data_IF_722173261223
#
_entry.id   IF_722173261223
#
_cell.length_a   1.000
_cell.length_b   1.000
_cell.length_c   1.000
_cell.angle_alpha   90.00
_cell.angle_beta   90.00
_cell.angle_gamma   90.00
#
_symmetry.space_group_name_H-M   'P 1'
#
loop_
_entity.id
_entity.type
_entity.pdbx_description
1 polymer ?
#
# COMPACT_ATOMS: atom_id res chain seq x y z
N UNK A 1 -8.85 -26.67 22.10
CA UNK A 1 -10.76 -26.48 21.20
C UNK A 1 -9.86 -26.58 19.95
N UNK A 2 -10.59 -27.43 19.22
CA UNK A 2 -10.08 -27.64 17.77
C UNK A 2 -11.33 -27.47 16.65
N UNK A 3 -11.34 -27.13 15.07
CA UNK A 3 -12.41 -27.14 14.17
C UNK A 3 -13.01 -26.05 13.59
N UNK A 4 -12.44 -24.92 13.79
CA UNK A 4 -12.97 -23.27 13.34
C UNK A 4 -12.63 -23.54 12.17
N UNK A 5 -11.09 -23.55 12.06
CA UNK A 5 -10.39 -22.80 10.79
C UNK A 5 -10.77 -23.84 9.95
N UNK A 6 -10.66 -24.82 9.44
CA UNK A 6 -10.96 -25.88 8.86
C UNK A 6 -12.21 -25.76 7.63
N UNK A 7 -13.24 -25.27 8.96
CA UNK A 7 -14.68 -25.26 8.21
C UNK A 7 -14.85 -23.92 7.00
N UNK A 8 -13.96 -22.95 7.75
CA UNK A 8 -14.23 -21.67 6.88
C UNK A 8 -13.42 -21.64 5.32
N UNK A 9 -12.29 -22.58 5.45
CA UNK A 9 -11.66 -22.91 4.25
C UNK A 9 -12.15 -23.60 3.11
N UNK A 10 -13.03 -24.39 3.13
CA UNK A 10 -13.83 -25.14 2.49
C UNK A 10 -15.08 -23.91 1.92
N UNK A 11 -16.05 -23.42 2.87
CA UNK A 11 -16.98 -22.68 2.27
C UNK A 11 -16.67 -21.58 1.99
N UNK A 12 -15.42 -20.46 1.66
CA UNK A 12 -15.38 -19.92 0.99
C UNK A 12 -14.90 -20.63 -0.76
N UNK A 13 -13.81 -21.57 -0.75
CA UNK A 13 -13.90 -21.97 -1.95
C UNK A 13 -15.41 -22.64 -2.83
N UNK A 14 -16.63 -22.91 -1.90
CA UNK A 14 -17.96 -23.68 -2.83
C UNK A 14 -18.25 -22.51 -2.85
N UNK A 15 -18.40 -21.45 -1.99
CA UNK A 15 -18.77 -19.58 -2.20
C UNK A 15 -18.34 -19.20 -3.78
N UNK A 16 -16.64 -19.29 -3.99
CA UNK A 16 -16.50 -18.63 -5.16
C UNK A 16 -16.85 -20.05 -6.71
N UNK A 17 -16.72 -21.41 -6.78
CA UNK A 17 -17.57 -21.44 -7.58
C UNK A 17 -18.78 -21.78 -7.29
N UNK A 18 -19.41 -21.27 -7.00
CA UNK A 18 -21.02 -20.93 -6.86
C UNK A 18 -21.46 -19.44 -7.72
N UNK A 19 -19.92 -18.73 -7.26
CA UNK A 19 -20.61 -17.38 -8.12
C UNK A 19 -19.68 -17.13 -9.65
N UNK A 20 -19.14 -17.98 -9.70
CA UNK A 20 -19.22 -18.83 -11.29
C UNK A 20 -20.72 -18.96 -12.12
N UNK A 21 -21.31 -18.97 -11.58
CA UNK A 21 -22.66 -19.24 -12.32
C UNK A 21 -24.13 -18.31 -11.94
N UNK A 22 -23.68 -17.25 -11.60
CA UNK A 22 -24.80 -16.18 -10.86
C UNK A 22 -24.29 -15.09 -12.12
N UNK A 23 -25.65 -15.26 -13.16
CA UNK A 23 -25.44 -13.77 -13.78
C UNK A 23 -25.92 -13.12 -13.21
N UNK A 24 -26.07 -12.19 -12.22
CA UNK A 24 -26.47 -11.16 -11.74
C UNK A 24 -27.63 -9.96 -12.24
N UNK A 25 -28.40 -10.76 -13.05
CA UNK A 25 -29.68 -9.79 -13.66
C UNK A 25 -30.02 -8.57 -12.82
N UNK A 26 -29.00 -7.92 -12.11
CA UNK A 26 -29.49 -6.89 -11.21
C UNK A 26 -30.34 -6.02 -12.23
N UNK A 27 -31.88 -5.40 -11.92
CA UNK A 27 -32.41 -4.51 -13.13
C UNK A 27 -31.39 -3.75 -13.11
N UNK A 28 -30.92 -3.77 -13.80
CA UNK A 28 -30.46 -2.42 -14.41
C UNK A 28 -31.73 -1.40 -14.94
N UNK A 29 -31.39 -0.23 -14.17
CA UNK A 29 -32.23 1.00 -14.56
C UNK A 29 -31.43 1.65 -15.06
N UNK A 30 -31.87 2.98 -15.70
CA UNK A 30 -30.61 3.96 -15.96
C UNK A 30 -30.25 5.00 -15.09
N UNK A 31 -30.90 5.01 -14.12
CA UNK A 31 -30.72 5.25 -12.61
C UNK A 31 -29.10 4.39 -12.33
N UNK A 32 -29.33 3.39 -12.17
CA UNK A 32 -28.37 2.56 -11.13
C UNK A 32 -27.90 1.60 -12.21
N UNK A 33 -26.35 1.52 -12.34
CA UNK A 33 -25.47 0.60 -12.64
C UNK A 33 -24.27 -0.25 -12.19
N UNK A 34 -24.60 -1.85 -11.92
CA UNK A 34 -23.52 -2.36 -10.77
C UNK A 34 -22.94 -3.03 -11.81
N UNK A 35 -21.63 -3.31 -11.60
CA UNK A 35 -20.20 -3.74 -11.63
C UNK A 35 -19.57 -4.48 -10.65
N UNK A 36 -19.20 -5.84 -10.71
CA UNK A 36 -18.68 -6.32 -10.00
C UNK A 36 -17.20 -7.06 -10.56
N UNK A 37 -15.81 -6.97 -9.67
CA UNK A 37 -14.76 -8.10 -9.94
C UNK A 37 -14.33 -8.61 -8.86
N UNK A 38 -13.95 -9.46 -9.21
CA UNK A 38 -13.18 -10.64 -8.29
C UNK A 38 -11.50 -11.25 -8.77
N UNK A 39 -10.77 -11.83 -8.10
CA UNK A 39 -9.28 -12.87 -7.98
C UNK A 39 -9.63 -13.30 -6.72
N UNK A 40 -9.39 -14.55 -7.72
CA UNK A 40 -9.06 -16.11 -7.06
C UNK A 40 -7.62 -16.08 -6.94
N UNK A 41 -6.59 -15.70 -6.30
CA UNK A 41 -5.01 -15.84 -6.13
C UNK A 41 -4.92 -16.99 -5.27
N UNK A 42 -4.08 -17.61 -5.82
CA UNK A 42 -3.32 -18.54 -5.15
C UNK A 42 -1.48 -17.92 -5.01
N UNK A 43 -0.83 -18.21 -3.80
CA UNK A 43 0.55 -18.18 -3.69
C UNK A 43 1.29 -19.28 -2.97
N UNK A 44 2.36 -19.26 -3.37
CA UNK A 44 3.57 -19.73 -2.61
C UNK A 44 4.92 -18.92 -2.09
N UNK A 45 4.89 -18.68 -0.95
CA UNK A 45 6.39 -18.45 -0.28
C UNK A 45 6.64 -19.30 0.54
N UNK A 46 8.40 -19.10 -0.08
CA UNK A 46 9.28 -20.33 -0.19
C UNK A 46 10.02 -19.83 1.19
N UNK A 47 9.75 -18.92 2.50
CA UNK A 47 10.70 -18.50 3.40
C UNK A 47 9.48 -18.52 4.68
N UNK A 48 10.12 -19.75 5.29
CA UNK A 48 9.60 -19.80 7.23
C UNK A 48 9.75 -18.39 7.92
N UNK A 49 10.94 -17.37 7.61
CA UNK A 49 11.60 -16.45 8.39
C UNK A 49 10.76 -15.37 7.97
N UNK A 50 10.33 -15.33 6.85
CA UNK A 50 9.65 -14.10 6.49
C UNK A 50 8.28 -14.53 5.88
N UNK A 51 7.11 -13.87 6.26
CA UNK A 51 6.25 -13.72 6.01
C UNK A 51 5.50 -12.57 5.00
N UNK A 52 5.01 -12.96 3.46
CA UNK A 52 4.66 -12.35 2.86
C UNK A 52 3.09 -11.88 2.89
N UNK A 53 3.02 -10.73 2.65
CA UNK A 53 1.94 -9.39 2.66
C UNK A 53 1.66 -9.24 1.09
N UNK A 54 1.02 -8.17 0.96
CA UNK A 54 0.84 -7.37 -0.07
C UNK A 54 1.38 -5.85 0.01
N UNK A 55 0.71 -5.81 0.92
CA UNK A 55 0.83 -4.06 1.38
C UNK A 55 0.48 -4.23 3.11
N UNK A 56 0.92 -3.22 4.18
CA UNK A 56 0.70 -3.36 5.55
C UNK A 56 -1.07 -3.46 6.14
N UNK A 57 -2.04 -3.59 4.97
CA UNK A 57 -3.42 -3.63 5.75
C UNK A 57 -3.58 -4.89 5.26
N UNK A 58 -2.77 -5.69 5.14
CA UNK A 58 -3.04 -6.87 4.53
C UNK A 58 -2.01 -8.18 5.75
N UNK A 59 -2.90 -9.01 5.98
CA UNK A 59 -1.61 -10.68 7.54
C UNK A 59 -0.91 -10.81 5.97
N UNK A 60 0.17 -11.44 6.93
CA UNK A 60 1.22 -11.87 6.14
C UNK A 60 1.37 -13.57 6.41
N UNK A 61 1.60 -14.41 5.27
CA UNK A 61 1.68 -15.63 5.03
C UNK A 61 2.85 -16.26 4.90
N UNK A 62 3.47 -17.23 5.32
CA UNK A 62 4.07 -18.26 4.78
C UNK A 62 3.79 -19.70 4.08
N UNK A 63 4.10 -20.44 3.10
CA UNK A 63 4.15 -21.23 1.91
C UNK A 63 2.85 -21.13 1.45
N UNK A 64 1.83 -22.03 1.15
CA UNK A 64 1.10 -22.07 0.56
C UNK A 64 -0.42 -21.34 0.95
N UNK A 65 -0.92 -20.22 0.54
CA UNK A 65 -2.34 -19.33 0.94
C UNK A 65 -2.84 -18.86 -0.36
N UNK A 66 -4.19 -18.95 -0.17
CA UNK A 66 -4.81 -18.44 -1.04
C UNK A 66 -5.16 -16.65 -0.52
N UNK A 67 -4.89 -16.35 0.60
CA UNK A 67 -5.77 -15.47 1.10
C UNK A 67 -4.90 -14.15 0.60
N UNK A 68 -3.60 -13.48 0.64
CA UNK A 68 -3.01 -12.61 -0.07
C UNK A 68 -3.39 -11.79 -1.17
N UNK A 69 -3.62 -12.61 -2.27
CA UNK A 69 -4.04 -12.19 -3.26
C UNK A 69 -5.34 -12.27 -3.89
N UNK A 70 -6.50 -13.16 -2.85
CA UNK A 70 -8.04 -12.74 -3.37
C UNK A 70 -8.78 -12.08 -2.72
N UNK A 71 -9.04 -11.47 -3.65
CA UNK A 71 -10.53 -9.85 -3.54
C UNK A 71 -11.89 -10.80 -4.04
N UNK A 72 -13.17 -10.21 -3.79
CA UNK A 72 -14.31 -9.52 -4.22
C UNK A 72 -14.56 -8.10 -4.02
N UNK A 73 -14.62 -7.73 -5.44
CA UNK A 73 -15.24 -6.44 -5.18
C UNK A 73 -16.77 -6.21 -6.04
N UNK A 74 -17.68 -4.81 -5.74
CA UNK A 74 -18.89 -4.64 -6.94
C UNK A 74 -18.66 -3.07 -6.13
N UNK A 75 -19.30 -2.55 -7.62
CA UNK A 75 -19.29 -0.99 -7.39
C UNK A 75 -20.59 -0.97 -8.19
N UNK A 76 -21.61 0.35 -7.39
CA UNK A 76 -22.78 0.99 -7.93
C UNK A 76 -22.63 2.44 -8.88
N UNK A 77 -22.99 2.65 -9.35
CA UNK A 77 -22.77 3.95 -10.35
C UNK A 77 -24.04 4.16 -10.11
N UNK A 78 -24.57 5.43 -9.45
CA UNK A 78 -25.93 5.84 -9.06
C UNK A 78 -25.64 7.39 -9.76
N UNK A 79 -26.63 7.80 -11.45
CA UNK A 79 -26.92 8.51 -12.30
C UNK A 79 -28.25 9.54 -11.14
N UNK A 80 -28.31 10.58 -10.87
CA UNK A 80 -29.34 11.25 -10.20
C UNK A 80 -29.52 12.39 -11.23
N UNK A 81 -29.14 13.11 -11.77
CA UNK A 81 -29.46 13.66 -13.11
C UNK A 81 -27.76 13.98 -13.66
N UNK A 82 -28.06 14.95 -15.04
CA UNK A 82 -26.56 14.47 -15.84
C UNK A 82 -25.22 15.18 -14.96
N UNK A 83 -25.68 16.09 -13.96
CA UNK A 83 -24.33 17.24 -13.00
C UNK A 83 -24.02 16.18 -11.89
N UNK A 84 -25.20 15.49 -11.18
CA UNK A 84 -25.56 14.71 -9.98
C UNK A 84 -25.17 13.05 -10.60
N UNK A 85 -23.94 13.01 -9.41
CA UNK A 85 -24.03 11.14 -9.48
C UNK A 85 -23.23 10.42 -8.38
N UNK A 86 -23.31 9.76 -7.73
CA UNK A 86 -22.34 8.95 -6.64
C UNK A 86 -21.97 7.62 -7.15
N UNK A 87 -20.96 7.58 -6.60
CA UNK A 87 -20.44 6.09 -6.56
C UNK A 87 -19.74 5.41 -5.41
N UNK A 88 -20.19 4.33 -5.50
CA UNK A 88 -20.06 3.33 -4.01
C UNK A 88 -18.92 2.15 -4.33
N UNK A 89 -17.97 1.91 -3.90
CA UNK A 89 -17.47 0.56 -4.27
C UNK A 89 -16.82 -0.19 -2.64
N UNK A 90 -17.67 -1.58 -2.58
CA UNK A 90 -16.53 -2.42 -1.55
C UNK A 90 -15.63 -3.20 -2.29
N UNK A 91 -15.15 -3.76 -1.19
CA UNK A 91 -14.45 -4.70 -1.57
C UNK A 91 -13.72 -5.93 -0.25
N UNK A 92 -14.18 -6.75 -0.36
CA UNK A 92 -13.97 -7.99 0.98
C UNK A 92 -12.36 -8.49 0.02
N UNK A 93 -11.54 -8.84 1.27
CA UNK A 93 -10.53 -9.17 0.82
C UNK A 93 -9.42 -9.47 2.38
N UNK A 94 -8.70 -10.22 2.36
CA UNK A 94 -7.76 -10.24 3.73
C UNK A 94 -7.48 -8.92 3.99
N UNK A 95 -7.84 -8.71 5.43
CA UNK A 95 -7.49 -7.39 6.18
C UNK A 95 -7.05 -7.88 7.37
N UNK A 96 -6.19 -6.74 7.78
CA UNK A 96 -5.71 -6.37 9.59
C UNK A 96 -6.79 -5.98 10.15
N UNK A 97 -7.61 -4.96 9.40
CA UNK A 97 -9.03 -4.81 10.15
C UNK A 97 -10.07 -5.61 9.81
N UNK A 98 -10.97 -5.74 11.07
CA UNK A 98 -12.35 -6.06 10.72
C UNK A 98 -13.18 -5.29 10.59
N UNK A 99 -13.56 -4.00 10.55
CA UNK A 99 -14.60 -3.02 11.24
C UNK A 99 -15.18 -3.59 9.02
N UNK A 100 -16.64 -3.68 9.47
CA UNK A 100 -17.58 -3.61 8.23
C UNK A 100 -17.21 -2.02 7.46
N UNK A 101 -17.31 -0.91 8.22
CA UNK A 101 -16.91 -0.09 7.17
C UNK A 101 -15.43 0.22 6.28
N UNK A 102 -14.58 0.00 6.56
CA UNK A 102 -13.07 -0.27 6.01
C UNK A 102 -12.99 -1.26 5.15
N UNK A 103 -14.45 -2.27 4.88
CA UNK A 103 -14.88 -2.95 3.53
C UNK A 103 -14.95 -1.94 1.96
N UNK A 104 -15.48 -0.94 2.41
CA UNK A 104 -15.92 0.58 1.75
C UNK A 104 -14.66 1.28 1.05
N UNK A 105 -14.07 1.26 0.01
CA UNK A 105 -13.23 1.43 -0.98
C UNK A 105 -13.52 2.90 -1.29
N UNK A 106 -14.37 3.13 -1.87
CA UNK A 106 -14.84 4.19 -1.95
C UNK A 106 -16.20 4.46 -1.54
N UNK A 107 -16.47 5.89 -1.63
CA UNK A 107 -18.37 6.48 -1.21
C UNK A 107 -18.19 7.94 -1.55
N UNK A 108 -18.21 7.85 -2.86
CA UNK A 108 -18.96 9.84 -2.93
C UNK A 108 -19.66 9.81 -3.66
N UNK A 109 -20.18 11.58 -3.23
CA UNK A 109 -21.42 12.11 -4.36
C UNK A 109 -20.21 13.05 -5.27
N UNK A 110 -20.56 13.23 -6.79
CA UNK A 110 -19.68 14.01 -7.56
C UNK A 110 -20.93 15.11 -7.77
N UNK A 111 -20.40 16.19 -7.85
CA UNK A 111 -21.12 17.74 -8.90
C UNK A 111 -20.08 17.93 -10.20
N UNK A 112 -21.03 17.59 -11.61
CA UNK A 112 -19.92 17.79 -12.78
C UNK A 112 -20.91 19.50 -12.76
N UNK A 113 -19.53 20.20 -12.80
CA UNK A 113 -20.12 21.91 -13.44
C UNK A 113 -19.93 21.71 -14.98
N UNK A 114 -19.37 21.03 -15.46
CA UNK A 114 -19.23 20.89 -16.89
C UNK A 114 -18.07 20.24 -17.25
N UNK A 115 -18.11 20.02 -18.65
CA UNK A 115 -17.06 19.02 -19.23
C UNK A 115 -15.90 19.06 -18.85
N UNK A 116 -15.37 19.56 -17.71
CA UNK A 116 -13.71 20.19 -17.42
C UNK A 116 -13.72 20.30 -15.78
N UNK A 117 -14.83 20.43 -14.95
CA UNK A 117 -14.60 20.69 -13.99
C UNK A 117 -15.31 19.87 -13.32
N UNK A 118 -15.11 18.96 -12.05
CA UNK A 118 -15.74 17.83 -11.27
C UNK A 118 -15.31 18.07 -10.07
N UNK A 119 -16.44 17.85 -8.73
CA UNK A 119 -16.06 17.95 -7.61
C UNK A 119 -16.55 16.61 -6.57
N UNK A 120 -15.61 16.18 -5.80
CA UNK A 120 -16.30 14.95 -5.12
C UNK A 120 -15.92 15.37 -3.60
N UNK A 121 -16.90 14.71 -2.96
CA UNK A 121 -17.37 14.75 -1.38
C UNK A 121 -17.55 13.46 -1.40
N UNK A 122 -16.90 12.90 0.13
CA UNK A 122 -17.07 11.51 0.93
C UNK A 122 -15.57 10.89 1.24
N UNK A 123 -15.15 9.31 0.38
CA UNK A 123 -14.23 8.74 0.71
C UNK A 123 -13.80 8.24 -0.70
N UNK A 124 -12.42 8.72 -0.72
CA UNK A 124 -12.30 9.05 -2.33
C UNK A 124 -10.28 8.08 -2.23
N UNK A 125 -10.01 7.46 -3.05
CA UNK A 125 -8.92 6.89 -3.30
C UNK A 125 -7.94 8.07 -3.38
N UNK A 126 -6.53 8.13 -2.71
CA UNK A 126 -5.53 9.27 -2.84
C UNK A 126 -4.95 9.28 -3.98
N UNK A 127 -4.98 10.07 -4.94
CA UNK A 127 -4.62 9.75 -6.38
C UNK A 127 -3.12 9.52 -6.75
N UNK A 128 -2.65 9.22 -5.86
CA UNK A 128 -0.54 9.11 -6.26
C UNK A 128 -0.17 8.16 -6.93
N UNK A 129 -0.78 7.83 -7.49
CA UNK A 129 0.08 6.23 -8.25
C UNK A 129 -0.95 6.18 -9.18
N UNK A 130 -0.49 5.13 -10.82
CA UNK A 130 -1.26 5.14 -11.95
C UNK A 130 -2.40 4.06 -11.60
N UNK A 131 -1.96 3.03 -10.34
CA UNK A 131 -3.33 2.35 -10.01
C UNK A 131 -4.05 2.69 -9.00
N UNK A 132 -4.30 3.97 -8.65
CA UNK A 132 -5.05 4.74 -7.37
C UNK A 132 -6.43 4.17 -7.41
N UNK A 133 -6.62 4.49 -9.02
CA UNK A 133 -8.74 4.39 -9.24
C UNK A 133 -8.94 3.06 -9.31
N UNK A 134 -7.68 1.99 -9.51
CA UNK A 134 -8.33 0.14 -10.13
C UNK A 134 -7.32 -0.41 -9.30
N UNK A 135 -6.84 -0.27 -8.11
CA UNK A 135 -5.66 -0.88 -7.49
C UNK A 135 -6.15 -2.51 -6.90
N UNK A 136 -7.17 -2.34 -6.74
CA UNK A 136 -8.41 -3.60 -6.49
C UNK A 136 -8.63 -4.51 -7.91
N UNK A 137 -8.88 -3.77 -8.89
CA UNK A 137 -8.93 -4.20 -10.00
C UNK A 137 -8.02 -5.18 -10.67
N UNK A 138 -8.13 -6.24 -10.24
CA UNK A 138 -6.96 -6.82 -10.67
C UNK A 138 -6.68 -7.97 -12.25
N UNK A 139 -8.20 -6.75 -13.08
CA UNK A 139 -8.01 -7.25 -14.73
C UNK A 139 -7.33 -6.30 -15.19
N UNK A 140 -7.80 -5.41 -14.76
CA UNK A 140 -6.74 -3.94 -14.84
C UNK A 140 -5.54 -3.70 -15.21
N UNK A 141 -4.90 -4.18 -14.92
CA UNK A 141 -2.96 -4.32 -14.93
C UNK A 141 -2.90 -5.36 -15.45
N UNK A 142 -1.42 -5.50 -15.71
CA UNK A 142 -0.34 -6.49 -16.36
C UNK A 142 0.02 -7.85 -14.99
N UNK A 143 0.20 -7.00 -14.16
CA UNK A 143 0.80 -7.72 -13.23
C UNK A 143 -0.72 -9.11 -12.07
N UNK A 144 0.34 -10.12 -11.84
CA UNK A 144 -0.91 -10.88 -10.50
C UNK A 144 -0.66 -9.96 -9.77
N UNK A 145 0.22 -9.16 -8.78
CA UNK A 145 0.80 -8.24 -8.14
C UNK A 145 0.97 -7.01 -8.69
N UNK A 146 0.64 -5.54 -8.54
CA UNK A 146 1.84 -4.69 -8.01
C UNK A 146 3.12 -4.73 -7.56
N UNK A 147 4.58 -4.17 -7.99
CA UNK A 147 5.45 -4.12 -7.16
C UNK A 147 5.49 -3.78 -5.87
N UNK A 148 6.03 -4.58 -5.03
CA UNK A 148 5.30 -4.28 -3.36
C UNK A 148 5.98 -3.02 -3.29
N UNK A 149 7.96 -2.71 -3.30
CA UNK A 149 8.35 -1.76 -3.51
C UNK A 149 7.83 -0.52 -3.24
N UNK A 150 7.22 -0.39 -4.47
CA UNK A 150 6.79 0.56 -4.75
C UNK A 150 5.40 1.02 -3.57
N UNK A 151 4.32 -0.17 -4.00
CA UNK A 151 3.36 0.02 -4.07
C UNK A 151 2.83 -0.35 -2.03
N UNK A 152 3.42 -0.31 -1.59
CA UNK A 152 3.25 -0.86 0.19
C UNK A 152 3.36 -0.04 0.66
N UNK A 153 4.28 1.07 0.84
CA UNK A 153 4.72 2.42 1.85
C UNK A 153 3.64 3.14 2.09
N UNK A 154 2.96 3.86 0.75
CA UNK A 154 2.04 4.95 0.84
C UNK A 154 0.27 4.21 1.55
N UNK A 155 0.20 3.10 1.43
CA UNK A 155 -0.88 2.04 1.54
C UNK A 155 -1.88 2.42 2.69
N UNK A 156 -0.89 3.25 4.22
CA UNK A 156 -1.37 3.44 5.44
C UNK A 156 -2.89 4.60 4.56
N UNK A 157 -2.13 5.77 3.98
CA UNK A 157 -3.25 6.82 3.16
C UNK A 157 -3.69 6.41 1.80
N UNK A 158 -3.75 5.22 1.62
CA UNK A 158 -4.38 4.98 0.40
C UNK A 158 -5.74 5.57 -0.07
N UNK A 159 -6.43 5.88 0.87
CA UNK A 159 -8.16 6.73 0.78
C UNK A 159 -7.92 7.78 1.58
N UNK A 160 -8.37 9.21 1.69
CA UNK A 160 -9.22 9.56 2.44
C UNK A 160 -10.55 9.99 2.47
N UNK A 161 -11.09 10.36 3.74
CA UNK A 161 -12.50 11.32 3.72
C UNK A 161 -12.48 12.71 3.58
N UNK A 162 -12.98 13.52 2.33
CA UNK A 162 -13.00 14.71 2.59
C UNK A 162 -13.64 15.02 0.93
N UNK A 163 -12.89 16.21 0.68
CA UNK A 163 -13.49 16.44 -0.87
C UNK A 163 -12.26 16.93 -1.48
N UNK A 164 -12.62 16.17 -3.24
CA UNK A 164 -11.37 16.98 -4.15
C UNK A 164 -12.45 17.16 -5.55
N UNK A 165 -11.19 17.95 -6.17
CA UNK A 165 -11.68 18.85 -7.36
C UNK A 165 -10.73 18.12 -8.67
N UNK A 166 -11.50 17.98 -9.44
CA UNK A 166 -10.59 17.35 -11.06
C UNK A 166 -10.84 18.85 -12.29
N UNK A 167 -9.88 19.37 -12.53
CA UNK A 167 -9.88 19.89 -13.93
C UNK A 167 -8.88 19.03 -15.11
N UNK A 168 -10.17 19.25 -15.98
CA UNK A 168 -10.01 18.18 -17.42
C UNK A 168 -9.38 19.31 -18.27
N UNK A 169 -8.51 19.14 -19.54
CA UNK A 169 -8.20 20.21 -20.72
C UNK A 169 -7.88 19.12 -21.42
N UNK A 170 -8.00 19.38 -22.57
CA UNK A 170 -7.29 19.46 -23.81
C UNK A 170 -6.12 20.23 -24.45
N UNK A 171 -5.00 19.74 -23.95
CA UNK A 171 -3.71 20.52 -24.41
C UNK A 171 -2.87 19.67 -25.70
N UNK A 172 -2.94 20.41 -26.89
CA UNK A 172 -2.82 20.16 -28.15
C UNK A 172 -3.23 18.75 -28.64
N UNK A 173 -2.65 17.67 -28.78
CA UNK A 173 -3.36 16.52 -29.10
C UNK A 173 -3.29 15.71 -28.08
N UNK A 174 -2.97 16.01 -27.07
CA UNK A 174 -3.35 15.83 -25.43
C UNK A 174 -4.59 15.44 -24.42
N UNK A 175 -4.55 15.29 -23.60
CA UNK A 175 -5.39 15.72 -22.37
C UNK A 175 -4.86 15.50 -21.46
N UNK A 176 -5.07 16.99 -20.44
CA UNK A 176 -4.39 17.29 -19.47
C UNK A 176 -5.45 17.28 -18.86
N UNK A 177 -5.34 16.34 -16.77
CA UNK A 177 -6.14 16.31 -16.03
C UNK A 177 -5.15 16.49 -14.86
N UNK A 178 -5.64 17.63 -14.16
CA UNK A 178 -5.38 18.31 -12.68
C UNK A 178 -6.12 17.77 -11.14
N UNK A 179 -5.57 17.41 -10.40
CA UNK A 179 -6.26 16.70 -9.23
C UNK A 179 -5.61 17.40 -8.22
N UNK A 180 -6.42 18.24 -7.04
CA UNK A 180 -6.34 17.85 -5.70
C UNK A 180 -7.51 17.65 -4.75
N UNK A 181 -6.98 17.45 -3.87
CA UNK A 181 -8.01 17.12 -2.52
C UNK A 181 -7.48 17.29 -1.09
N UNK A 182 -8.20 17.27 0.06
CA UNK A 182 -7.54 17.50 1.43
C UNK A 182 -8.98 16.98 2.29
N UNK A 183 -8.55 16.39 3.09
CA UNK A 183 -9.47 15.42 4.33
C UNK A 183 -8.79 14.88 4.95
N UNK A 184 -9.31 13.50 6.10
CA UNK A 184 -8.25 12.48 6.76
C UNK A 184 -8.32 11.16 6.22
N UNK A 185 -7.47 10.59 6.67
CA UNK A 185 -7.28 8.96 6.67
C UNK A 185 -6.88 8.47 8.10
N UNK A 186 -7.69 7.16 8.21
CA UNK A 186 -7.27 6.54 8.95
C UNK A 186 -6.83 4.78 8.08
N UNK A 187 -6.28 3.88 9.24
CA UNK A 187 -5.55 2.73 8.61
C UNK A 187 -5.07 1.98 9.67
N UNK A 188 -5.44 0.80 9.76
CA UNK A 188 -5.12 -0.46 10.38
C UNK A 188 -3.85 -0.88 9.64
N UNK A 189 -2.36 -1.04 9.94
CA UNK A 189 -1.42 -1.55 9.16
C UNK A 189 -0.38 -2.28 10.17
N UNK A 190 -0.03 -3.53 9.36
CA UNK A 190 1.02 -4.68 10.48
C UNK A 190 2.46 -4.08 10.24
N UNK A 191 3.18 -4.00 11.26
CA UNK A 191 4.68 -3.78 11.03
C UNK A 191 5.49 -5.37 11.48
N UNK A 192 6.21 -5.46 11.84
CA UNK A 192 7.44 -6.69 12.20
C UNK A 192 6.51 -7.08 13.64
N UNK A 193 5.59 -7.48 13.87
CA UNK A 193 5.19 -8.67 14.48
C UNK A 193 3.86 -8.55 15.20
N UNK A 194 3.22 -6.89 15.03
CA UNK A 194 1.76 -6.64 15.57
C UNK A 194 1.26 -5.19 14.44
N UNK A 195 0.08 -5.25 14.35
CA UNK A 195 -0.71 -4.54 14.04
C UNK A 195 -1.25 -3.07 14.82
N UNK A 196 -1.01 -1.68 13.82
CA UNK A 196 -1.68 -0.95 14.60
C UNK A 196 -2.18 0.31 13.85
N UNK A 197 -3.43 0.77 14.76
CA UNK A 197 -4.50 1.99 14.32
C UNK A 197 -3.04 2.73 14.17
N UNK A 198 -3.45 3.75 12.77
CA UNK A 198 -2.95 4.77 12.79
C UNK A 198 -3.83 6.08 12.06
N UNK A 199 -3.66 7.26 12.70
CA UNK A 199 -4.78 7.91 12.25
C UNK A 199 -3.96 9.35 11.35
N UNK A 200 -4.63 9.92 10.43
CA UNK A 200 -3.81 10.81 9.86
C UNK A 200 -4.65 12.23 9.50
N UNK A 201 -4.55 13.95 10.06
CA UNK A 201 -4.57 14.66 9.62
C UNK A 201 -4.09 15.60 8.49
N UNK A 202 -5.05 16.67 8.20
CA UNK A 202 -4.38 17.42 6.85
C UNK A 202 -3.59 16.57 5.57
N UNK A 203 -4.71 15.54 5.36
CA UNK A 203 -4.77 14.77 4.48
C UNK A 203 -4.29 15.68 2.91
N UNK A 204 -3.59 16.27 2.24
CA UNK A 204 -3.50 16.87 1.34
C UNK A 204 -3.22 15.95 0.20
N UNK A 205 -3.53 15.78 -1.49
CA UNK A 205 -3.31 15.41 -2.33
C UNK A 205 -3.22 15.99 -3.60
N UNK A 206 -2.49 15.70 -4.47
CA UNK A 206 -2.33 16.42 -5.05
C UNK A 206 -1.71 15.96 -6.78
N UNK A 207 -2.29 15.61 -7.96
CA UNK A 207 -1.43 15.17 -9.32
C UNK A 207 -1.83 16.09 -10.50
N UNK A 208 -1.01 15.33 -11.18
CA UNK A 208 -1.23 16.00 -12.43
C UNK A 208 -1.05 15.08 -13.23
N UNK A 209 -1.96 14.69 -14.86
CA UNK A 209 -1.62 13.76 -15.79
C UNK A 209 -1.54 14.66 -17.01
N UNK A 210 -1.15 13.42 -17.80
CA UNK A 210 -0.80 14.22 -19.19
C UNK A 210 -1.05 12.87 -20.30
N UNK A 211 -1.97 12.74 -21.16
CA UNK A 211 -1.51 11.71 -21.62
C UNK A 211 -1.74 11.77 -23.57
N UNK A 212 -1.14 11.04 -24.18
CA UNK A 212 -1.14 11.81 -25.58
C UNK A 212 -0.46 10.16 -26.15
N UNK A 213 -1.41 10.07 -27.19
CA UNK A 213 -1.08 9.18 -28.25
C UNK A 213 -1.10 7.47 -27.11
N UNK A 214 -0.27 6.75 -27.26
CA UNK A 214 0.27 5.60 -26.65
C UNK A 214 1.29 6.06 -25.36
N UNK A 215 1.16 7.35 -24.81
CA UNK A 215 1.79 7.96 -23.37
C UNK A 215 1.62 8.38 -22.77
N UNK A 216 1.62 8.10 -21.22
CA UNK A 216 0.88 8.75 -20.22
C UNK A 216 2.27 9.12 -19.35
N UNK A 217 2.16 10.34 -19.07
CA UNK A 217 3.02 11.02 -17.84
C UNK A 217 2.15 11.24 -16.62
N UNK A 218 2.66 11.37 -15.53
CA UNK A 218 2.25 11.33 -13.58
C UNK A 218 3.32 11.95 -13.37
N UNK A 219 2.26 13.37 -12.22
CA UNK A 219 3.48 13.43 -11.15
C UNK A 219 2.68 13.66 -10.01
N UNK A 220 2.78 13.61 -8.93
CA UNK A 220 1.96 13.62 -7.58
C UNK A 220 2.61 14.00 -6.66
N UNK A 221 1.59 14.35 -5.19
CA UNK A 221 1.94 15.00 -4.14
C UNK A 221 1.04 14.49 -3.30
N UNK A 222 1.48 13.48 -2.17
CA UNK A 222 0.83 13.51 -0.47
C UNK A 222 1.49 14.10 0.46
N UNK A 223 0.82 14.47 1.42
CA UNK A 223 1.05 15.64 2.57
C UNK A 223 0.46 14.91 3.67
N UNK A 224 0.96 14.63 4.73
CA UNK A 224 -0.76 14.15 5.89
C UNK A 224 0.32 14.42 7.22
N UNK A 225 -0.80 14.32 8.35
CA UNK A 225 0.22 15.47 9.63
C UNK A 225 -0.23 13.94 10.67
N UNK A 226 0.24 12.80 10.92
CA UNK A 226 0.13 11.96 11.91
C UNK A 226 -0.61 12.10 13.48
N UNK A 227 -1.75 11.92 13.27
CA UNK A 227 -2.96 12.53 14.17
C UNK A 227 -2.62 11.36 15.85
N UNK A 228 -2.22 10.39 15.60
CA UNK A 228 -2.58 9.18 16.63
C UNK A 228 -2.13 7.87 15.94
N UNK A 229 -1.35 7.17 16.99
CA UNK A 229 -0.93 5.55 16.21
C UNK A 229 -0.95 4.82 17.79
N UNK A 230 -1.71 4.15 17.47
CA UNK A 230 -1.87 3.04 18.64
C UNK A 230 -0.37 2.49 19.38
N UNK A 231 0.34 2.41 18.80
CA UNK A 231 2.04 1.43 19.78
C UNK A 231 1.77 2.15 20.96
N UNK A 232 2.11 1.10 22.04
CA UNK A 232 2.41 1.52 23.40
C UNK A 232 4.12 1.95 23.58
N UNK A 233 4.20 3.15 23.54
CA UNK A 233 5.50 3.65 23.71
C UNK A 233 5.74 3.81 25.38
N UNK A 234 4.78 3.64 26.19
CA UNK A 234 4.92 3.96 27.74
C UNK A 234 5.82 3.28 28.32
N UNK A 235 6.34 2.38 28.25
CA UNK A 235 7.96 1.34 28.63
C UNK A 235 8.86 2.13 28.25
N UNK A 236 8.65 2.83 27.51
CA UNK A 236 9.90 3.63 26.68
C UNK A 236 10.16 4.98 27.45
N UNK A 237 8.94 5.85 27.43
CA UNK A 237 8.63 7.02 28.38
C UNK A 237 9.30 6.62 29.56
N UNK A 238 8.80 5.46 30.71
CA UNK A 238 9.18 5.47 31.76
C UNK A 238 10.35 5.07 31.98
N UNK A 239 11.25 4.11 30.90
CA UNK A 239 12.67 3.84 30.87
C UNK A 239 13.68 5.10 30.86
N UNK A 240 12.81 6.24 30.25
CA UNK A 240 13.84 7.88 29.52
C UNK A 240 13.62 8.48 31.26
N UNK A 241 12.26 8.63 32.31
CA UNK A 241 12.08 9.08 33.13
C UNK A 241 12.52 8.90 34.72
N UNK A 242 13.21 7.32 34.40
CA UNK A 242 14.03 7.07 35.55
C UNK A 242 15.46 8.05 35.01
N UNK A 243 15.53 8.71 34.56
CA UNK A 243 17.72 9.45 34.53
C UNK A 243 16.42 10.79 33.74
N UNK A 244 17.05 12.21 35.07
CA UNK A 244 16.63 13.13 34.82
C UNK A 244 17.64 13.67 33.47
N UNK A 245 16.77 14.88 33.06
CA UNK A 245 17.39 15.30 31.88
C UNK A 245 18.95 16.04 32.21
N UNK A 246 19.47 16.19 33.18
CA UNK A 246 21.37 16.56 33.62
C UNK A 246 21.98 15.16 34.03
N UNK A 247 20.98 14.08 33.93
CA UNK A 247 22.26 12.64 33.49
C UNK A 247 21.70 12.34 32.61
N UNK A 248 20.86 12.17 32.03
CA UNK A 248 20.72 11.77 30.32
C UNK A 248 19.93 13.09 29.53
N UNK A 249 20.93 13.80 29.20
CA UNK A 249 20.24 14.94 28.04
C UNK A 249 19.93 14.46 26.70
N UNK A 250 20.03 13.53 26.39
CA UNK A 250 19.81 12.05 25.13
C UNK A 250 18.86 11.91 25.25
N UNK A 251 17.98 11.79 26.53
CA UNK A 251 16.77 11.14 26.59
C UNK A 251 15.80 11.90 26.16
N UNK A 252 15.35 12.98 26.40
CA UNK A 252 14.26 13.80 26.02
C UNK A 252 14.15 14.05 24.51
N UNK A 253 15.71 13.93 23.57
CA UNK A 253 15.73 14.29 22.70
C UNK A 253 15.30 12.73 21.79
N UNK A 254 15.60 11.26 22.19
CA UNK A 254 15.16 9.93 22.13
C UNK A 254 13.62 10.40 22.09
N UNK A 255 13.09 10.79 22.56
CA UNK A 255 11.37 10.76 23.40
C UNK A 255 10.90 11.69 21.97
N UNK A 256 11.63 12.37 21.47
CA UNK A 256 11.25 13.30 20.53
C UNK A 256 11.11 12.91 19.00
N UNK A 257 12.30 12.17 19.36
CA UNK A 257 12.41 10.87 18.39
C UNK A 257 11.26 10.04 17.30
N UNK A 258 10.96 9.50 18.35
CA UNK A 258 10.31 8.27 18.40
C UNK A 258 8.57 8.88 18.26
N UNK A 259 8.37 10.16 19.28
CA UNK A 259 7.01 10.71 19.60
C UNK A 259 6.05 10.98 17.41
N UNK A 260 5.00 10.71 17.47
CA UNK A 260 4.35 11.06 16.62
C UNK A 260 3.80 12.43 16.18
N UNK A 261 3.44 12.74 17.20
CA UNK A 261 2.70 13.73 17.37
C UNK A 261 3.18 15.09 16.44
N UNK A 262 2.37 15.54 15.78
CA UNK A 262 2.57 16.69 14.65
C UNK A 262 3.60 16.85 13.80
N UNK A 263 4.30 15.19 13.52
CA UNK A 263 4.62 14.49 12.75
C UNK A 263 4.45 14.42 10.97
N UNK A 264 4.99 15.19 10.28
CA UNK A 264 4.60 15.16 8.72
C UNK A 264 5.17 14.10 8.24
N UNK A 265 4.10 13.26 7.43
CA UNK A 265 4.61 12.48 5.94
C UNK A 265 4.44 12.91 4.74
N UNK A 266 5.25 12.39 3.82
CA UNK A 266 5.39 12.94 2.28
C UNK A 266 5.64 12.41 1.50
N UNK A 267 4.90 12.19 0.33
CA UNK A 267 5.36 11.20 -0.67
C UNK A 267 5.03 12.30 -1.92
N UNK A 268 6.12 12.24 -3.28
CA UNK A 268 6.13 12.40 -4.02
C UNK A 268 6.68 11.61 -5.31
N UNK A 269 5.61 11.73 -6.06
CA UNK A 269 5.56 10.52 -7.32
C UNK A 269 5.81 10.95 -8.52
N UNK A 270 6.49 10.20 -9.88
CA UNK A 270 6.49 10.42 -11.09
C UNK A 270 6.18 9.34 -11.28
N UNK A 271 5.68 9.58 -12.63
CA UNK A 271 4.91 8.31 -13.68
C UNK A 271 5.01 8.07 -15.62
N UNK A 272 5.56 7.00 -15.54
CA UNK A 272 5.78 7.79 -17.70
C UNK A 272 5.30 5.38 -17.52
N UNK A 273 3.68 5.54 -18.02
CA UNK A 273 3.50 4.65 -19.08
C UNK A 273 3.57 4.78 -20.56
N UNK A 274 3.97 3.21 -21.61
CA UNK A 274 3.59 3.14 -23.04
C UNK A 274 2.89 2.12 -23.20
N UNK A 275 1.89 2.47 -23.40
CA UNK A 275 0.97 1.10 -24.25
C UNK A 275 0.76 1.76 -25.95
N UNK A 276 1.25 0.67 -26.38
CA UNK A 276 1.15 0.37 -28.07
C UNK A 276 0.27 -0.81 -28.24
N UNK A 277 -0.80 -1.66 -27.45
CA UNK A 277 -0.95 -3.18 -27.70
C UNK A 277 -0.21 -4.10 -27.75
N UNK A 278 0.71 -3.95 -28.25
CA UNK A 278 2.04 -4.61 -28.41
C UNK A 278 3.29 -4.75 -27.32
N UNK A 279 3.17 -3.60 -26.71
CA UNK A 279 4.56 -2.94 -25.89
C UNK A 279 4.12 -2.32 -24.56
N UNK A 280 3.57 -3.28 -23.72
CA UNK A 280 3.31 -2.04 -22.71
C UNK A 280 5.08 -1.91 -21.87
N UNK A 281 4.76 -0.65 -21.55
CA UNK A 281 5.98 -0.32 -20.40
C UNK A 281 5.30 0.44 -19.55
N UNK A 282 5.77 0.27 -17.99
CA UNK A 282 5.28 1.35 -16.98
C UNK A 282 6.28 1.45 -15.96
N UNK A 283 6.19 2.57 -15.61
CA UNK A 283 7.63 3.05 -14.68
C UNK A 283 7.29 3.93 -13.60
N UNK A 284 7.71 3.53 -12.28
CA UNK A 284 6.91 4.86 -11.32
C UNK A 284 8.26 5.29 -10.89
N UNK A 285 8.64 6.43 -9.97
CA UNK A 285 9.53 6.84 -8.92
C UNK A 285 8.89 7.10 -7.74
N UNK A 286 9.15 6.90 -6.47
CA UNK A 286 8.64 7.61 -5.69
C UNK A 286 9.47 7.79 -4.51
N UNK A 287 8.86 8.80 -3.35
CA UNK A 287 9.93 9.64 -2.82
C UNK A 287 9.24 9.82 -1.34
N UNK A 288 9.61 9.03 -0.26
CA UNK A 288 9.38 9.57 1.09
C UNK A 288 9.73 10.03 1.85
N UNK A 289 9.30 11.40 2.65
CA UNK A 289 10.00 11.96 3.55
C UNK A 289 9.31 11.92 4.10
N UNK A 290 9.46 11.94 6.10
CA UNK A 290 8.97 11.77 7.13
C UNK A 290 9.70 12.53 8.19
N UNK A 291 9.05 13.44 9.02
CA UNK A 291 9.36 14.22 10.00
C UNK A 291 9.65 12.99 11.28
N UNK A 292 8.58 11.77 11.25
CA UNK A 292 8.44 10.99 12.33
C UNK A 292 9.82 9.73 12.30
N UNK A 293 10.71 9.71 12.68
CA UNK A 293 12.02 8.97 12.46
C UNK A 293 11.92 7.37 12.70
N UNK A 294 10.40 7.05 12.93
CA UNK A 294 10.19 5.68 12.41
C UNK A 294 10.17 5.43 11.29
N UNK A 295 9.42 5.85 10.94
CA UNK A 295 9.47 6.00 8.94
C UNK A 295 10.39 6.65 8.67
N UNK A 296 11.24 5.88 7.65
CA UNK A 296 12.53 6.24 7.22
C UNK A 296 12.23 7.14 5.75
N UNK A 297 12.61 8.10 5.88
CA UNK A 297 13.05 8.26 3.99
C UNK A 297 13.46 7.57 3.44
N UNK A 298 12.86 7.49 2.36
CA UNK A 298 13.04 6.43 0.95
C UNK A 298 12.70 6.57 -0.51
N UNK A 299 13.66 6.62 -1.18
CA UNK A 299 13.13 6.36 -2.73
C UNK A 299 13.03 4.71 -3.18
N UNK A 300 11.96 4.83 -3.70
CA UNK A 300 11.35 3.39 -4.48
C UNK A 300 11.18 3.26 -6.00
N UNK A 301 11.08 2.29 -6.37
CA UNK A 301 10.73 2.54 -7.91
C UNK A 301 10.66 1.00 -8.63
N UNK A 302 10.07 1.09 -10.07
CA UNK A 302 10.24 -0.10 -10.79
C UNK A 302 10.25 0.61 -11.78
N UNK A 303 10.48 -0.58 -12.85
CA UNK A 303 10.84 -0.67 -14.81
C UNK A 303 9.84 -1.88 -14.99
N UNK A 304 8.69 -1.55 -15.64
CA UNK A 304 7.75 -2.78 -16.21
C UNK A 304 7.66 -3.02 -17.53
N UNK A 305 8.32 -3.93 -18.08
CA UNK A 305 8.21 -4.19 -20.08
C UNK A 305 7.26 -5.20 -19.70
N UNK A 306 6.35 -5.53 -20.69
CA UNK A 306 5.37 -6.23 -20.96
C UNK A 306 5.38 -6.25 -22.97
N UNK A 307 5.20 -7.64 -23.29
CA UNK A 307 5.40 -8.40 -24.91
C UNK A 307 4.08 -9.11 -24.75
N UNK A 308 3.06 -8.29 -25.72
CA UNK A 308 2.05 -9.28 -25.79
C UNK A 308 1.59 -9.63 -27.35
N UNK A 309 2.29 -10.92 -27.54
CA UNK A 309 1.82 -12.04 -28.74
C UNK A 309 0.89 -12.25 -28.70
N UNK A 310 -0.15 -12.32 -29.35
CA UNK A 310 -1.88 -12.89 -29.90
C UNK A 310 -2.04 -13.69 -28.63
N UNK A 311 -2.91 -12.75 -27.57
CA UNK A 311 -3.61 -13.19 -26.48
C UNK A 311 -2.86 -13.89 -24.98
N UNK A 312 -1.51 -13.14 -24.90
CA UNK A 312 -0.88 -14.27 -24.27
C UNK A 312 -0.10 -12.70 -24.04
N UNK A 313 0.59 -12.01 -22.32
CA UNK A 313 1.32 -10.79 -22.47
C UNK A 313 2.40 -11.80 -21.72
N UNK A 314 3.94 -11.76 -22.37
CA UNK A 314 4.69 -11.80 -21.46
C UNK A 314 5.13 -10.58 -20.54
N UNK A 315 5.41 -10.78 -19.07
CA UNK A 315 6.49 -9.62 -18.64
C UNK A 315 7.38 -9.65 -17.45
N UNK A 316 8.39 -8.32 -17.30
CA UNK A 316 9.53 -8.80 -16.68
C UNK A 316 9.49 -7.10 -15.88
N UNK A 317 9.71 -7.41 -14.35
CA UNK A 317 9.99 -6.19 -13.71
C UNK A 317 11.08 -6.28 -12.60
N UNK A 318 11.56 -5.37 -12.50
CA UNK A 318 12.51 -4.85 -11.25
C UNK A 318 12.28 -3.99 -10.82
N UNK A 319 12.08 -4.25 -9.42
CA UNK A 319 11.97 -2.73 -8.80
C UNK A 319 13.00 -3.17 -6.98
N UNK A 320 12.93 -1.81 -6.69
CA UNK A 320 13.49 -1.69 -5.48
C UNK A 320 13.43 -0.48 -4.38
N UNK A 321 13.54 -0.61 -3.41
CA UNK A 321 13.12 0.24 -2.47
C UNK A 321 14.42 0.63 -1.26
N UNK A 322 14.95 1.70 -1.16
CA UNK A 322 16.04 1.90 -0.49
C UNK A 322 16.20 3.16 0.79
N UNK A 323 16.38 3.41 2.03
CA UNK A 323 16.05 4.41 2.37
C UNK A 323 17.10 5.47 2.23
N UNK A 324 16.98 6.85 2.08
CA UNK A 324 17.91 7.87 1.56
C UNK A 324 18.82 8.20 2.52
N UNK A 325 18.59 7.52 3.49
CA UNK A 325 20.00 7.43 4.57
C UNK A 325 20.08 5.71 5.39
N UNK A 326 21.49 5.37 5.14
CA UNK A 326 21.34 3.77 5.59
C UNK A 326 21.41 3.50 6.80
N UNK A 327 22.02 4.64 7.27
CA UNK A 327 22.19 4.85 9.24
C UNK A 327 21.09 5.81 9.93
N UNK A 328 20.37 5.54 10.63
CA UNK A 328 19.80 6.44 11.56
C UNK A 328 20.79 6.91 12.95
N UNK A 329 20.71 7.59 13.31
CA UNK A 329 21.16 7.91 14.91
C UNK A 329 20.44 6.80 15.90
N UNK A 330 20.94 5.53 15.99
CA UNK A 330 20.33 4.40 16.85
C UNK A 330 21.05 4.35 18.39
N UNK A 331 21.86 5.54 18.97
CA UNK A 331 22.43 5.65 20.21
C UNK A 331 21.50 5.90 21.27
N UNK A 332 22.06 5.89 22.57
CA UNK A 332 21.37 6.35 23.88
C UNK A 332 21.21 8.01 23.61
N UNK A 333 21.98 8.40 22.38
CA UNK A 333 22.42 9.95 22.67
C UNK A 333 23.09 10.68 23.99
N UNK A 334 23.37 11.81 24.62
CA UNK A 334 24.06 11.93 25.18
C UNK A 334 23.94 11.76 26.66
N UNK A 335 25.40 11.48 27.39
CA UNK A 335 25.02 11.07 28.58
C UNK A 335 25.86 12.05 29.59
N UNK A 336 25.85 12.47 30.44
CA UNK A 336 25.98 13.80 31.52
C UNK A 336 27.52 12.88 31.27
N UNK A 337 28.63 14.14 31.47
CA UNK A 337 29.82 13.03 31.79
C UNK A 337 30.37 13.42 33.64
N UNK A 338 29.48 13.50 34.39
CA UNK A 338 29.19 13.58 35.65
C UNK A 338 28.69 12.39 36.07
N UNK A 339 27.56 11.97 35.15
CA UNK A 339 26.94 10.31 35.43
C UNK A 339 28.21 9.89 36.44
N UNK A 340 26.86 8.91 37.30
CA UNK A 340 28.27 7.91 37.44
C UNK A 340 28.36 6.74 36.74
N UNK A 341 29.60 5.99 37.17
CA UNK A 341 29.57 4.62 35.49
C UNK A 341 28.94 3.58 35.77
N UNK A 342 27.49 3.20 36.51
CA UNK A 342 26.72 2.28 36.97
C UNK A 342 25.45 2.84 35.98
N UNK A 343 25.49 4.43 36.59
CA UNK A 343 24.14 5.00 35.44
C UNK A 343 24.39 5.13 33.99
N UNK A 344 25.60 5.54 34.00
CA UNK A 344 26.11 5.45 32.37
C UNK A 344 26.36 3.95 31.58
N UNK A 345 26.52 2.90 32.42
CA UNK A 345 25.97 1.15 32.06
C UNK A 345 24.53 0.84 31.38
N UNK A 346 23.77 1.49 32.51
CA UNK A 346 22.59 1.25 32.93
C UNK A 346 21.91 1.71 31.61
N UNK A 347 22.17 3.22 31.26
CA UNK A 347 21.63 4.08 30.10
C UNK A 347 21.89 3.10 28.86
N UNK A 348 23.20 2.89 28.81
CA UNK A 348 23.99 1.87 27.38
C UNK A 348 23.19 0.57 27.29
N UNK A 349 22.77 -0.09 28.19
CA UNK A 349 21.91 -1.34 28.31
C UNK A 349 21.06 -1.10 27.61
N UNK A 350 20.33 0.29 27.37
CA UNK A 350 18.94 0.16 26.24
C UNK A 350 19.39 0.57 25.28
N UNK A 351 20.52 0.42 24.27
CA UNK A 351 21.27 0.80 22.83
C UNK A 351 20.42 -0.77 22.13
N UNK A 352 20.92 -1.60 22.07
CA UNK A 352 20.17 -2.67 21.63
C UNK A 352 18.56 -2.73 21.50
N UNK A 353 17.78 -2.44 22.50
CA UNK A 353 16.38 -1.95 22.13
C UNK A 353 16.29 -0.88 20.87
N UNK A 354 16.88 0.18 21.23
CA UNK A 354 17.01 1.55 20.29
C UNK A 354 17.29 1.55 19.13
N UNK A 355 18.02 0.51 18.88
CA UNK A 355 18.32 0.17 17.26
C UNK A 355 17.77 -1.06 17.27
N UNK A 356 16.97 -1.65 17.49
CA UNK A 356 15.84 -2.87 17.46
C UNK A 356 14.55 -1.83 16.72
N UNK A 357 14.78 -0.18 17.72
CA UNK A 357 13.52 0.10 17.21
C UNK A 357 13.17 0.63 16.14
N UNK A 358 14.45 1.73 15.88
CA UNK A 358 14.65 2.34 14.53
C UNK A 358 14.69 1.23 13.51
N UNK A 359 15.26 0.42 13.84
CA UNK A 359 15.65 -0.81 12.30
C UNK A 359 14.77 -1.64 11.79
N UNK A 360 13.20 -1.72 13.19
CA UNK A 360 12.56 -2.32 12.47
C UNK A 360 11.34 -2.37 11.26
N UNK A 361 11.55 -0.43 11.06
CA UNK A 361 10.76 -0.20 10.13
C UNK A 361 11.61 -0.22 8.72
N UNK A 362 12.89 -0.54 8.93
CA UNK A 362 13.68 -0.39 7.41
C UNK A 362 13.43 -1.18 6.73
N UNK A 363 13.49 -0.57 5.19
CA UNK A 363 13.15 -1.35 3.85
C UNK A 363 14.15 -1.23 3.03
N UNK A 364 15.04 -2.34 2.49
CA UNK A 364 15.98 -2.23 2.00
C UNK A 364 16.34 -3.84 0.93
N UNK A 365 15.53 -3.72 -0.15
CA UNK A 365 15.11 -4.95 -0.97
C UNK A 365 15.07 -4.30 -2.40
N UNK A 366 15.52 -5.17 -3.61
CA UNK A 366 14.99 -4.98 -4.60
C UNK A 366 14.17 -6.76 -4.66
N UNK A 367 13.52 -6.99 -6.02
CA UNK A 367 12.96 -7.32 -6.69
C UNK A 367 12.88 -7.54 -8.18
N UNK A 368 13.49 -8.98 -8.77
CA UNK A 368 13.17 -9.25 -9.77
C UNK A 368 11.78 -10.13 -9.90
N UNK A 369 10.86 -9.99 -11.00
CA UNK A 369 9.87 -10.21 -11.19
C UNK A 369 9.73 -10.94 -12.74
N UNK A 370 9.23 -12.29 -13.11
CA UNK A 370 8.65 -12.54 -13.87
C UNK A 370 7.37 -12.78 -14.27
N UNK A 371 6.75 -12.73 -15.77
CA UNK A 371 4.94 -13.66 -15.41
C UNK A 371 4.55 -13.42 -17.02
N UNK A 372 3.34 -13.85 -16.77
CA UNK A 372 2.37 -14.03 -17.83
C UNK A 372 0.88 -13.74 -17.73
N UNK A 373 0.62 -13.25 -18.19
CA UNK A 373 -1.26 -12.80 -18.40
C UNK A 373 -1.80 -13.48 -19.94
N UNK A 374 -2.55 -14.05 -19.59
CA UNK A 374 -3.75 -14.74 -20.62
C UNK A 374 -5.04 -14.52 -20.48
N UNK A 375 -5.24 -14.01 -21.79
CA UNK A 375 -6.79 -13.60 -22.20
C UNK A 375 -7.47 -14.70 -22.15
N UNK A 376 -8.63 -15.38 -21.47
CA UNK A 376 -9.13 -16.80 -21.40
C UNK A 376 -10.72 -16.46 -21.82
N UNK A 377 -11.31 -14.94 -21.64
CA UNK A 377 -12.52 -14.84 -22.35
C UNK A 377 -12.15 -12.92 -22.53
N UNK A 378 -13.91 -12.46 -22.84
CA UNK A 378 -13.41 -10.66 -22.58
C UNK A 378 -13.87 -10.58 -21.19
N UNK A 379 -13.86 -11.56 -20.21
CA UNK A 379 -14.27 -10.62 -18.74
C UNK A 379 -13.65 -11.77 -18.04
N UNK A 380 -12.29 -12.90 -18.69
CA UNK A 380 -11.81 -13.41 -17.74
C UNK A 380 -9.75 -13.75 -17.88
N UNK A 381 -9.01 -13.03 -16.95
CA UNK A 381 -7.88 -13.59 -17.19
C UNK A 381 -6.94 -14.51 -16.25
N UNK A 382 -6.34 -15.68 -16.63
CA UNK A 382 -5.13 -16.15 -15.79
C UNK A 382 -3.78 -15.12 -15.36
N UNK A 383 -2.97 -14.98 -14.74
CA UNK A 383 -1.76 -14.60 -14.46
C UNK A 383 -1.52 -15.51 -13.78
N UNK A 384 0.64 -15.85 -13.99
CA UNK A 384 0.83 -16.50 -13.33
C UNK A 384 2.23 -15.03 -13.28
N UNK A 385 2.87 -15.29 -11.86
CA UNK A 385 4.11 -14.74 -12.30
C UNK A 385 5.10 -14.82 -10.58
N UNK A 386 6.24 -14.66 -11.10
CA UNK A 386 7.32 -15.14 -9.80
C UNK A 386 8.51 -13.64 -9.45
N UNK A 387 7.95 -13.86 -8.08
CA UNK A 387 8.68 -12.74 -7.90
C UNK A 387 10.07 -13.12 -6.68
N UNK A 388 11.48 -12.76 -7.39
CA UNK A 388 12.59 -13.28 -6.64
C UNK A 388 12.76 -11.91 -5.54
N UNK A 389 12.72 -11.66 -4.72
CA UNK A 389 13.24 -10.69 -3.51
C UNK A 389 14.90 -11.02 -3.16
N UNK A 390 15.80 -9.71 -3.03
CA UNK A 390 16.85 -9.95 -2.47
C UNK A 390 16.86 -8.91 -1.23
N UNK A 391 17.20 -9.52 -0.32
CA UNK A 391 16.30 -8.56 1.02
C UNK A 391 17.82 -8.10 2.05
N UNK A 392 18.40 -6.67 2.29
CA UNK A 392 19.81 -6.56 3.24
C UNK A 392 19.41 -7.28 4.29
N UNK A 393 20.27 -6.86 4.90
CA UNK A 393 20.13 -7.04 6.42
C UNK A 393 19.61 -5.95 7.23
N UNK A 394 18.82 -6.36 7.91
CA UNK A 394 17.70 -5.75 8.80
C UNK A 394 16.81 -4.65 7.85
N UNK A 395 16.68 -5.26 6.33
CA UNK A 395 15.99 -4.76 5.60
C UNK A 395 14.17 -5.46 5.24
N UNK A 396 13.95 -6.01 6.26
CA UNK A 396 12.64 -6.71 6.25
C UNK A 396 11.67 -5.80 6.62
N UNK A 397 11.58 -4.71 6.40
CA UNK A 397 10.06 -3.73 6.78
C UNK A 397 9.17 -3.54 6.01
N UNK A 398 9.14 -4.86 4.94
CA UNK A 398 7.85 -4.41 3.88
C UNK A 398 7.30 -6.21 4.09
N UNK A 399 8.16 -7.28 5.28
CA UNK A 399 7.75 -8.56 5.42
C UNK A 399 7.32 -8.01 6.97
N UNK A 400 6.84 -9.72 7.28
CA UNK A 400 6.28 -9.86 8.59
C UNK A 400 7.65 -10.63 9.08
N UNK A 401 8.45 -10.49 9.93
CA UNK A 401 9.69 -11.53 10.60
C UNK A 401 8.62 -12.21 11.45
N UNK A 402 8.24 -13.07 11.53
CA UNK A 402 8.64 -14.96 12.04
C UNK A 402 9.10 -14.91 12.92
N UNK A 403 10.95 -15.35 12.02
CA UNK A 403 11.90 -16.09 13.26
C UNK A 403 12.99 -14.63 12.05
N UNK A 404 13.56 -14.24 13.39
CA UNK A 404 14.72 -13.05 13.05
C UNK A 404 15.75 -13.65 12.15
N UNK A 405 16.13 -13.37 10.40
CA UNK A 405 17.72 -13.41 10.38
C UNK A 405 18.06 -12.81 10.70
N UNK A 406 19.40 -14.20 10.32
CA UNK A 406 21.23 -13.69 10.77
C UNK A 406 21.50 -12.51 10.46
N UNK A 407 21.04 -12.56 8.62
CA UNK A 407 21.96 -11.32 7.69
C UNK A 407 20.62 -11.75 6.67
N UNK A 408 20.96 -10.62 6.01
CA UNK A 408 20.18 -10.13 4.28
C UNK A 408 19.38 -11.80 4.39
N UNK A 409 18.28 -11.63 3.20
CA UNK A 409 17.65 -13.23 2.71
C UNK A 409 16.98 -12.76 1.48
N UNK A 410 16.99 -14.02 0.80
CA UNK A 410 16.54 -14.07 -0.51
C UNK A 410 15.14 -14.82 -0.60
N UNK A 411 14.27 -14.15 -1.19
CA UNK A 411 12.45 -14.76 -0.82
C UNK A 411 11.93 -15.16 -2.40
N UNK A 412 11.44 -16.26 -2.31
CA UNK A 412 10.55 -16.19 -4.15
C UNK A 412 9.04 -16.54 -3.59
N UNK A 413 8.31 -15.45 -4.00
CA UNK A 413 6.71 -15.42 -4.00
C UNK A 413 6.59 -15.98 -5.34
N UNK A 414 5.74 -17.10 -5.43
CA UNK A 414 5.38 -17.80 -6.68
C UNK A 414 3.75 -17.29 -6.50
N UNK A 415 2.77 -17.27 -8.04
CA UNK A 415 1.06 -16.59 -7.61
C UNK A 415 0.53 -16.75 -8.68
N UNK A 416 -0.49 -17.47 -8.88
CA UNK A 416 -1.43 -17.79 -9.85
C UNK A 416 -2.52 -17.11 -9.89
N UNK A 417 -3.44 -16.08 -10.34
CA UNK A 417 -4.23 -15.49 -10.06
C UNK A 417 -5.33 -15.74 -11.09
N UNK A 418 -6.82 -15.98 -11.05
CA UNK A 418 -7.60 -15.61 -12.22
C UNK A 418 -8.59 -14.75 -11.88
N UNK A 419 -8.74 -13.05 -12.52
CA UNK A 419 -9.07 -12.09 -12.36
C UNK A 419 -10.43 -12.17 -13.39
N UNK A 420 -11.62 -12.02 -12.85
CA UNK A 420 -12.97 -11.86 -13.97
C UNK A 420 -13.79 -10.69 -13.36
N UNK A 421 -14.15 -10.02 -14.46
CA UNK A 421 -15.30 -8.30 -13.95
C UNK A 421 -16.53 -9.25 -14.95
N UNK A 422 -17.66 -8.60 -14.03
CA UNK A 422 -19.16 -8.72 -14.31
C UNK A 422 -19.94 -7.84 -14.09
#
# INVERSE_FOLDING_TARGET
MPNYTTLARSTFTYLLLSIVSIDMALAESDMIKFNGFATLGAIYNDSDDLGFHTNFKTPARSGFSFAPDSLIGAQANISFTPQWDAIVQAVYRDKQDSSVLNYIDVAFLRYKLDSRWEFRAGRMNTDIYFLSEYKSVGYAYLWARPPAEFYSKVTSVSQFEGADIAYKHSLGNGFLQLKAGFGESDARIATTGRAYDIDFTDVLTTSVSYQQDNWQLRASYLSAEVDNFSADLSAFDAAIALFPPSVWPGGPELLDRVSFESKDQQFFGLGYQYDNDLWLVQTELGFIKSDWELERDSVSGYLSIGYQPEGITYFVTVSAIEPTKDNVDDGVGEISPFAPAEVVATIQSFGPSITNLFNQNRTKQHTFSLGTKWQLSASLIAKFQMDYSVIADDGFGIWKVNVQPDSGESVTVTSLNLNWVF
#
